data_IF_981086862713
#
_entry.id   IF_981086862713
#
_cell.length_a   1.000
_cell.length_b   1.000
_cell.length_c   1.000
_cell.angle_alpha   90.00
_cell.angle_beta   90.00
_cell.angle_gamma   90.00
#
_symmetry.space_group_name_H-M   'P 1'
#
loop_
_entity.id
_entity.type
_entity.pdbx_description
1 polymer ?
#
# COMPACT_ATOMS: atom_id res chain seq x y z
N UNK A 1 -12.47 20.87 -6.29
CA UNK A 1 -12.20 19.95 -7.15
C UNK A 1 -10.77 19.74 -6.01
N UNK A 2 -11.29 18.26 -5.84
CA UNK A 2 -9.53 17.29 -5.06
C UNK A 2 -8.92 16.89 -5.99
N UNK A 3 -7.05 17.45 -5.40
CA UNK A 3 -6.09 16.92 -6.14
C UNK A 3 -6.14 15.95 -5.82
N UNK A 4 -5.34 14.86 -6.64
CA UNK A 4 -4.81 13.21 -6.56
C UNK A 4 -4.92 13.15 -5.27
N UNK A 5 -3.56 13.63 -4.54
CA UNK A 5 -3.44 13.32 -3.19
C UNK A 5 -4.44 12.95 -2.06
N UNK A 6 -5.07 14.67 -2.38
CA UNK A 6 -6.26 14.43 -1.53
C UNK A 6 -7.31 13.58 -1.85
N UNK A 7 -7.39 12.77 -3.31
CA UNK A 7 -8.66 11.83 -3.23
C UNK A 7 -8.07 10.75 -2.82
N UNK A 8 -6.75 10.15 -2.73
CA UNK A 8 -6.30 9.25 -2.00
C UNK A 8 -6.69 8.93 -0.68
N UNK A 9 -6.33 10.20 0.01
CA UNK A 9 -5.84 10.24 1.44
C UNK A 9 -7.72 10.24 1.94
N UNK A 10 -8.93 10.96 1.15
CA UNK A 10 -10.35 10.42 1.25
C UNK A 10 -10.59 8.68 1.08
N UNK A 11 -10.03 8.68 0.37
CA UNK A 11 -10.50 7.32 -0.32
C UNK A 11 -9.72 6.20 1.06
N UNK A 12 -8.52 6.52 1.35
CA UNK A 12 -8.05 5.67 2.57
C UNK A 12 -8.59 6.22 3.67
N UNK A 13 -9.10 6.90 4.42
CA UNK A 13 -9.95 7.16 5.38
C UNK A 13 -11.36 6.35 5.62
N UNK A 14 -11.91 6.25 4.15
CA UNK A 14 -13.17 5.63 3.91
C UNK A 14 -12.98 4.46 3.94
N UNK A 15 -12.13 3.77 3.90
CA UNK A 15 -11.61 2.30 4.14
C UNK A 15 -11.30 2.15 5.61
N UNK A 16 -10.67 3.19 5.70
CA UNK A 16 -10.15 2.67 7.18
C UNK A 16 -11.06 2.83 8.23
N UNK A 17 -12.53 3.63 8.00
CA UNK A 17 -12.95 4.03 8.82
C UNK A 17 -14.50 2.93 9.22
N UNK A 18 -14.41 1.88 7.97
CA UNK A 18 -15.17 1.04 7.48
C UNK A 18 -15.11 -0.18 8.44
N UNK A 19 -13.81 0.02 9.34
CA UNK A 19 -12.99 -1.04 10.33
C UNK A 19 -12.34 -2.12 9.55
N UNK A 20 -11.78 -2.47 8.52
CA UNK A 20 -11.47 -3.46 8.13
C UNK A 20 -10.94 -4.52 8.93
N UNK A 21 -11.05 -5.74 8.60
CA UNK A 21 -10.49 -7.22 9.15
C UNK A 21 -9.11 -7.36 8.65
N UNK A 22 -8.57 -6.72 7.25
CA UNK A 22 -7.59 -6.44 6.40
C UNK A 22 -7.77 -5.09 5.36
N UNK A 23 -6.42 -5.09 4.83
CA UNK A 23 -6.80 -4.19 3.74
C UNK A 23 -5.53 -4.28 2.53
N UNK A 24 -6.12 -4.06 1.18
CA UNK A 24 -5.42 -4.36 0.19
C UNK A 24 -5.31 -2.93 -0.11
N UNK A 25 -4.02 -2.81 -0.13
CA UNK A 25 -3.39 -1.14 -1.03
C UNK A 25 -2.60 -1.73 -2.61
N UNK A 26 -3.13 -1.25 -4.07
CA UNK A 26 -3.20 -1.72 -4.81
C UNK A 26 -2.27 -0.35 -5.48
N UNK A 27 -1.08 -0.34 -5.48
CA UNK A 27 -0.42 0.94 -6.03
C UNK A 27 -0.36 2.21 -5.43
N UNK A 28 -0.96 2.68 -3.88
CA UNK A 28 -1.23 3.43 -3.33
C UNK A 28 -0.73 4.77 -3.43
N UNK A 29 0.44 4.81 -3.78
CA UNK A 29 1.17 6.15 -3.92
C UNK A 29 1.42 6.33 -5.19
N UNK A 30 1.52 5.44 -6.12
CA UNK A 30 1.99 5.44 -7.59
C UNK A 30 1.76 6.93 -8.33
N UNK A 31 0.06 7.39 -7.69
CA UNK A 31 -0.16 8.82 -8.51
C UNK A 31 0.28 10.02 -7.90
N UNK A 32 0.65 9.74 -7.08
CA UNK A 32 1.26 11.16 -6.01
C UNK A 32 2.61 11.94 -6.52
N UNK A 33 2.49 13.61 -6.01
CA UNK A 33 3.69 13.90 -6.34
C UNK A 33 4.50 13.53 -5.22
N UNK A 34 5.93 13.44 -5.73
CA UNK A 34 7.06 12.93 -4.82
C UNK A 34 7.52 13.68 -3.91
N UNK A 35 6.91 15.10 -3.85
CA UNK A 35 7.35 15.64 -2.56
C UNK A 35 6.03 15.84 -1.61
N UNK A 36 5.00 14.80 -2.17
CA UNK A 36 3.87 14.55 -1.38
C UNK A 36 3.57 13.34 -0.92
N UNK A 37 4.69 12.08 -1.64
CA UNK A 37 4.47 10.82 -1.06
C UNK A 37 5.54 10.09 -0.02
N UNK A 38 6.45 10.62 0.54
CA UNK A 38 7.00 10.98 1.74
C UNK A 38 5.75 10.65 2.51
N UNK A 39 5.11 11.95 3.26
CA UNK A 39 4.61 12.51 3.99
C UNK A 39 3.32 11.27 3.89
N UNK A 40 2.70 11.25 2.58
CA UNK A 40 1.37 10.26 2.89
C UNK A 40 1.96 9.21 3.22
N UNK A 41 2.64 7.99 2.77
CA UNK A 41 3.44 7.60 3.06
C UNK A 41 3.45 7.10 4.31
N UNK A 42 4.03 7.63 5.57
CA UNK A 42 4.44 7.63 6.72
C UNK A 42 3.34 7.74 7.58
N UNK A 43 2.35 8.60 6.72
CA UNK A 43 0.48 8.64 7.60
C UNK A 43 -0.01 7.35 7.17
N UNK A 44 0.09 6.80 6.15
CA UNK A 44 -1.16 5.36 6.09
C UNK A 44 -0.10 4.45 6.44
N UNK A 45 0.94 4.02 6.70
CA UNK A 45 2.21 3.49 7.75
C UNK A 45 1.42 3.50 9.29
N UNK A 46 0.91 4.90 9.53
CA UNK A 46 1.59 5.43 10.58
C UNK A 46 -0.08 4.69 11.39
N UNK A 47 -1.23 4.97 10.57
CA UNK A 47 -2.91 4.80 10.67
C UNK A 47 -2.77 3.45 10.61
N UNK A 48 -2.14 2.35 10.00
CA UNK A 48 -2.35 0.97 9.50
C UNK A 48 -1.72 0.36 10.82
N UNK A 49 -0.65 0.50 11.27
CA UNK A 49 -0.07 -0.06 12.68
C UNK A 49 -0.81 0.59 13.43
N UNK A 50 -1.85 1.60 13.62
CA UNK A 50 -2.48 1.49 14.72
C UNK A 50 -3.24 0.69 15.35
N UNK A 51 -3.84 0.15 13.65
CA UNK A 51 -5.21 -0.49 13.41
C UNK A 51 -4.94 -2.03 14.05
N UNK A 52 -3.32 -2.79 13.59
CA UNK A 52 -3.10 -3.69 13.98
C UNK A 52 -3.86 -4.71 13.23
N UNK A 53 -3.92 -4.26 11.84
CA UNK A 53 -4.63 -5.25 10.93
C UNK A 53 -4.05 -5.87 9.93
N UNK A 54 -4.04 -6.91 9.44
CA UNK A 54 -3.01 -7.86 7.79
C UNK A 54 -3.59 -6.51 6.84
N UNK A 55 -2.28 -6.23 6.05
CA UNK A 55 -1.87 -5.39 4.90
C UNK A 55 -1.52 -5.91 3.71
N UNK A 56 -1.71 -6.25 3.03
CA UNK A 56 -1.44 -6.60 1.05
C UNK A 56 -1.50 -5.56 0.89
N UNK A 57 0.05 -5.26 0.12
CA UNK A 57 0.53 -3.72 -1.04
C UNK A 57 0.77 -4.49 -2.22
N UNK A 58 0.52 -3.87 -2.87
CA UNK A 58 0.73 -4.33 -4.22
C UNK A 58 1.70 -2.89 -4.90
N UNK A 59 3.05 -3.20 -5.37
CA UNK A 59 3.75 -2.29 -5.79
C UNK A 59 4.90 -2.54 -6.90
N UNK A 60 4.87 -1.69 -7.43
CA UNK A 60 6.44 -1.74 -8.24
C UNK A 60 7.78 -0.66 -7.84
N UNK A 61 7.62 -0.71 -6.45
CA UNK A 61 8.35 0.83 -6.46
C UNK A 61 9.02 0.41 -4.80
N UNK A 62 10.02 -0.36 -4.49
CA UNK A 62 10.50 -0.80 -3.23
C UNK A 62 10.57 0.00 -2.58
N UNK A 63 10.44 1.75 -2.64
CA UNK A 63 10.70 2.59 -1.84
C UNK A 63 9.25 2.98 -1.24
N UNK A 64 8.01 2.41 -1.70
CA UNK A 64 6.64 2.34 -1.53
C UNK A 64 6.93 1.14 -0.34
N UNK A 65 7.92 -0.20 0.06
CA UNK A 65 7.44 -1.03 1.37
C UNK A 65 8.10 -0.43 2.15
N UNK A 66 7.73 -0.75 3.58
CA UNK A 66 7.78 -0.48 4.41
C UNK A 66 8.73 -1.77 4.97
N UNK A 67 10.42 -1.38 5.71
CA UNK A 67 11.60 -2.06 6.04
C UNK A 67 11.10 -3.46 6.79
N UNK A 68 9.54 -3.33 8.04
CA UNK A 68 9.62 -4.50 8.24
C UNK A 68 8.94 -5.67 7.63
N UNK A 69 8.56 -5.25 6.59
CA UNK A 69 7.75 -6.02 5.59
C UNK A 69 7.94 -7.13 4.98
N UNK A 70 7.71 -8.18 4.94
CA UNK A 70 7.34 -9.35 3.61
C UNK A 70 7.40 -9.03 2.29
N UNK A 71 8.48 -9.13 1.53
CA UNK A 71 8.40 -8.65 -0.04
C UNK A 71 7.73 -10.33 -0.32
N UNK A 72 6.96 -10.33 -1.71
CA UNK A 72 6.87 -11.15 -2.57
C UNK A 72 7.16 -10.88 -4.03
N UNK A 73 8.35 -11.08 -4.77
CA UNK A 73 8.53 -10.66 -5.85
C UNK A 73 7.18 -11.54 -6.76
N UNK A 74 6.67 -10.79 -7.43
CA UNK A 74 5.58 -11.46 -8.60
C UNK A 74 6.45 -12.15 -9.56
N UNK A 75 7.31 -11.72 -9.99
CA UNK A 75 8.18 -12.70 -11.50
C UNK A 75 8.56 -13.50 -10.58
N UNK A 76 9.41 -13.68 -9.31
CA UNK A 76 9.80 -15.03 -8.51
C UNK A 76 8.39 -16.06 -8.81
N UNK A 77 7.63 -15.61 -7.97
CA UNK A 77 6.52 -16.37 -7.93
C UNK A 77 6.09 -16.87 -8.69
N UNK A 78 5.85 -16.15 -10.08
CA UNK A 78 5.06 -16.91 -11.29
C UNK A 78 5.93 -17.89 -11.85
N UNK A 79 7.46 -17.56 -11.90
CA UNK A 79 8.71 -18.86 -12.24
C UNK A 79 8.15 -20.10 -11.25
N UNK A 80 8.38 -19.47 -10.17
CA UNK A 80 8.04 -20.96 -9.48
C UNK A 80 6.82 -21.60 -9.46
N UNK A 81 5.69 -20.87 -10.04
CA UNK A 81 4.78 -21.56 -10.01
C UNK A 81 4.50 -22.28 -11.25
N UNK A 82 5.06 -21.87 -12.13
CA UNK A 82 5.14 -22.54 -13.49
C UNK A 82 6.23 -23.92 -13.20
N UNK A 83 7.12 -23.91 -12.64
CA UNK A 83 8.27 -24.89 -12.01
C UNK A 83 7.10 -26.06 -11.66
N UNK A 84 5.84 -26.00 -10.39
CA UNK A 84 5.34 -26.87 -10.22
C UNK A 84 4.44 -26.99 -10.61
N UNK A 85 3.87 -26.59 -12.24
CA UNK A 85 3.00 -26.83 -12.90
C UNK A 85 3.71 -28.46 -13.85
#
# INVERSE_FOLDING_TARGET
>A
TLSGGQRARVALLRALLAQPKALLLDEPFSRLDVALRDNFRQWVFSEVRALAIPVVQVTHDLQDVPADSSVLDMAQWSENYNKLR
#
